data_IF_904107989243
#
_entry.id   IF_904107989243
#
_cell.length_a   1.000
_cell.length_b   1.000
_cell.length_c   1.000
_cell.angle_alpha   90.00
_cell.angle_beta   90.00
_cell.angle_gamma   90.00
#
_symmetry.space_group_name_H-M   'P 1'
#
loop_
_entity.id
_entity.type
_entity.pdbx_description
1 polymer ?
#
# COMPACT_ATOMS: atom_id res chain seq x y z
N UNK A 1 -11.53 -31.59 66.23
CA UNK A 1 -10.32 -31.01 66.25
C UNK A 1 -9.32 -31.86 65.03
N UNK A 2 -8.64 -30.83 64.30
CA UNK A 2 -7.36 -31.02 63.43
C UNK A 2 -7.29 -32.24 62.67
N UNK A 3 -6.54 -31.59 61.52
CA UNK A 3 -5.82 -32.10 60.21
C UNK A 3 -6.59 -32.83 59.25
N UNK A 4 -6.63 -32.25 58.03
CA UNK A 4 -5.81 -32.21 56.93
C UNK A 4 -5.17 -33.31 56.35
N UNK A 5 -4.67 -33.78 55.21
CA UNK A 5 -3.75 -33.47 54.35
C UNK A 5 -5.31 -33.86 52.99
N UNK A 6 -4.11 -33.08 52.06
CA UNK A 6 -4.34 -32.15 50.75
C UNK A 6 -3.56 -33.82 50.07
N UNK A 7 -4.27 -34.21 48.77
CA UNK A 7 -3.34 -34.63 47.45
C UNK A 7 -3.93 -34.37 46.49
N UNK A 8 -3.71 -34.08 45.11
CA UNK A 8 -3.53 -34.17 43.50
C UNK A 8 -5.18 -33.99 43.09
N UNK A 9 -5.59 -33.98 41.95
CA UNK A 9 -5.21 -33.55 40.65
C UNK A 9 -5.80 -32.46 39.72
N UNK A 10 -4.57 -31.51 39.36
CA UNK A 10 -4.69 -30.50 38.63
C UNK A 10 -5.27 -30.79 36.91
N UNK A 11 -6.65 -30.68 36.68
CA UNK A 11 -6.89 -30.91 34.98
C UNK A 11 -7.49 -29.80 34.33
N UNK A 12 -6.64 -29.05 34.54
CA UNK A 12 -6.38 -27.50 33.73
C UNK A 12 -6.60 -28.01 32.13
N UNK A 13 -7.67 -27.75 32.26
CA UNK A 13 -8.27 -28.08 30.40
C UNK A 13 -7.52 -26.94 29.51
N UNK A 14 -6.38 -27.03 28.88
CA UNK A 14 -6.15 -26.29 28.21
C UNK A 14 -6.55 -26.25 27.02
N UNK A 15 -7.35 -25.08 26.58
CA UNK A 15 -7.60 -24.75 25.51
C UNK A 15 -6.76 -24.32 24.29
N UNK A 16 -5.94 -25.34 23.75
CA UNK A 16 -5.10 -25.37 22.96
C UNK A 16 -5.51 -24.16 22.14
N UNK A 17 -5.84 -23.07 21.78
CA UNK A 17 -6.26 -22.22 20.22
C UNK A 17 -4.91 -23.12 19.76
N UNK A 18 -4.76 -23.26 18.44
CA UNK A 18 -4.37 -23.09 17.69
C UNK A 18 -4.37 -22.27 16.49
N UNK A 19 -2.92 -21.00 17.32
CA UNK A 19 -2.88 -19.59 16.73
C UNK A 19 -2.41 -21.01 14.94
N UNK A 20 -2.72 -20.46 13.69
CA UNK A 20 -2.75 -21.09 12.48
C UNK A 20 -1.77 -19.79 12.28
N UNK A 21 -0.16 -19.55 12.16
CA UNK A 21 0.40 -18.57 11.89
C UNK A 21 -0.48 -18.55 10.15
N UNK A 22 -0.54 -17.27 10.17
CA UNK A 22 -1.48 -16.76 8.80
C UNK A 22 -0.19 -16.84 7.92
N UNK A 23 -0.39 -17.58 7.05
CA UNK A 23 0.94 -17.39 6.09
C UNK A 23 0.56 -15.91 5.38
N UNK A 24 1.50 -15.41 5.81
CA UNK A 24 1.42 -14.02 5.23
C UNK A 24 2.35 -14.06 3.59
N UNK A 25 1.07 -13.96 3.08
CA UNK A 25 1.83 -13.48 1.78
C UNK A 25 2.66 -12.85 1.16
N UNK A 26 4.03 -12.86 1.51
CA UNK A 26 5.16 -11.52 1.49
C UNK A 26 5.39 -11.93 -0.70
N UNK A 27 4.37 -10.50 -1.02
CA UNK A 27 5.16 -9.88 -1.92
C UNK A 27 6.11 -9.33 -2.08
N UNK A 28 6.50 -9.49 -3.53
CA UNK A 28 8.02 -9.02 -3.65
C UNK A 28 8.36 -7.23 -3.87
N UNK A 29 7.21 -6.52 -3.29
CA UNK A 29 6.98 -5.32 -2.93
C UNK A 29 6.13 -4.75 -1.47
N UNK A 30 5.93 -5.80 -0.73
CA UNK A 30 5.39 -5.77 0.04
C UNK A 30 6.28 -4.99 1.36
N UNK A 31 7.53 -4.65 1.41
CA UNK A 31 8.34 -4.22 2.17
C UNK A 31 8.38 -3.02 1.90
N UNK A 32 7.99 -2.19 0.73
CA UNK A 32 7.56 -0.48 0.44
C UNK A 32 6.87 0.09 0.34
N UNK A 33 5.44 -1.15 0.31
CA UNK A 33 4.12 -0.70 0.96
C UNK A 33 2.79 -1.34 1.23
N UNK A 34 3.01 -1.49 3.01
CA UNK A 34 2.06 -2.51 3.49
C UNK A 34 0.32 -1.98 3.06
N UNK A 35 -0.64 -2.79 3.47
CA UNK A 35 -2.12 -2.67 3.68
C UNK A 35 -2.19 -1.22 5.07
N UNK A 36 -1.24 -1.48 6.42
CA UNK A 36 -1.65 -0.61 7.15
C UNK A 36 -0.89 0.46 6.80
N UNK A 37 -0.29 0.73 5.98
CA UNK A 37 0.38 2.35 5.92
C UNK A 37 -0.39 2.74 5.01
N UNK A 38 -1.38 2.53 3.99
CA UNK A 38 -2.45 2.97 2.88
C UNK A 38 -3.61 3.16 3.82
N UNK A 39 -4.13 2.44 4.38
CA UNK A 39 -5.02 2.49 5.97
C UNK A 39 -4.76 3.41 6.61
N UNK A 40 -3.35 3.55 7.48
CA UNK A 40 -3.37 5.01 8.02
C UNK A 40 -3.48 6.50 7.45
N UNK A 41 -3.05 6.17 6.17
CA UNK A 41 -2.63 7.43 5.30
C UNK A 41 -4.36 8.17 4.64
N UNK A 42 -4.78 7.06 4.38
CA UNK A 42 -5.97 7.20 3.59
C UNK A 42 -7.43 7.15 4.59
N UNK A 43 -7.04 6.85 6.04
CA UNK A 43 -8.12 6.93 7.18
C UNK A 43 -9.12 5.79 6.72
N UNK A 44 -9.07 4.66 6.38
CA UNK A 44 -10.04 3.93 5.79
C UNK A 44 -8.96 2.11 6.63
N UNK A 45 -10.51 1.52 7.06
CA UNK A 45 -9.92 0.39 7.72
C UNK A 45 -10.56 -1.03 6.81
N UNK A 46 -9.95 -2.26 7.28
CA UNK A 46 -10.04 -3.65 6.54
C UNK A 46 -9.50 -3.31 4.86
N UNK A 47 -8.62 -2.46 4.59
CA UNK A 47 -7.91 -2.82 3.58
C UNK A 47 -7.72 -4.59 3.01
N UNK A 48 -7.36 -4.93 1.84
CA UNK A 48 -6.49 -5.80 1.41
C UNK A 48 -5.76 -5.61 -0.24
N UNK A 49 -4.74 -6.30 0.07
CA UNK A 49 -3.89 -5.73 -1.39
C UNK A 49 -4.10 -7.24 -1.84
N UNK A 50 -3.61 -7.29 -3.32
CA UNK A 50 -3.33 -7.56 -4.24
C UNK A 50 -1.95 -7.33 -5.03
N UNK A 51 -0.97 -8.26 -4.90
CA UNK A 51 -0.22 -8.39 -6.75
C UNK A 51 0.12 -8.83 -7.23
N UNK A 52 0.14 -8.32 -8.31
CA UNK A 52 0.01 -8.94 -9.91
C UNK A 52 1.20 -8.47 -10.90
N UNK A 53 2.35 -9.58 -10.74
CA UNK A 53 3.52 -8.99 -11.05
C UNK A 53 4.07 -7.50 -10.86
N UNK A 54 4.30 -6.83 -11.45
CA UNK A 54 4.71 -5.22 -11.09
C UNK A 54 4.09 -4.36 -10.03
N UNK A 55 2.54 -4.40 -10.14
CA UNK A 55 1.72 -3.83 -9.65
C UNK A 55 0.83 -4.38 -8.07
N UNK A 56 1.03 -3.46 -7.20
CA UNK A 56 0.49 -3.53 -5.83
C UNK A 56 -1.27 -2.81 -6.05
N UNK A 57 -2.13 -3.88 -5.73
CA UNK A 57 -3.60 -3.00 -5.71
C UNK A 57 -4.31 -3.39 -4.55
N UNK A 58 -4.96 -1.98 -4.05
CA UNK A 58 -5.42 -1.87 -2.83
C UNK A 58 -7.07 -1.81 -3.33
N UNK A 59 -7.66 -2.78 -2.08
CA UNK A 59 -9.20 -2.64 -2.04
C UNK A 59 -9.88 -2.31 -0.87
N UNK A 60 -10.87 -2.19 -0.75
CA UNK A 60 -11.57 -1.52 0.31
C UNK A 60 -12.75 -2.87 0.39
N UNK A 61 -12.92 -2.97 1.69
CA UNK A 61 -14.14 -3.89 2.57
C UNK A 61 -14.71 -4.72 1.97
N UNK A 62 -15.15 -3.48 0.85
CA UNK A 62 -16.43 -3.72 -0.32
C UNK A 62 -15.96 -4.73 -1.11
N UNK A 63 -14.53 -4.97 -1.31
CA UNK A 63 -14.21 -5.45 -2.84
C UNK A 63 -13.38 -4.50 -4.05
N UNK A 64 -13.96 -3.31 -3.80
CA UNK A 64 -13.79 -2.16 -4.27
C UNK A 64 -12.05 -1.58 -4.85
N UNK A 65 -11.22 -1.51 -5.84
CA UNK A 65 -9.81 -1.07 -5.85
C UNK A 65 -9.82 0.23 -5.72
N UNK A 66 -9.31 0.81 -5.02
CA UNK A 66 -9.23 2.61 -4.46
C UNK A 66 -7.47 2.80 -5.09
N UNK A 67 -6.97 2.30 -4.89
CA UNK A 67 -5.31 2.50 -5.28
C UNK A 67 -4.45 1.49 -6.09
N UNK A 68 -3.57 2.07 -7.04
CA UNK A 68 -2.76 1.06 -7.60
C UNK A 68 -1.30 1.59 -7.62
N UNK A 69 -0.25 0.98 -7.42
CA UNK A 69 0.82 0.95 -7.29
C UNK A 69 1.96 -0.01 -8.09
N UNK A 70 2.45 0.46 -9.22
CA UNK A 70 3.12 0.06 -9.92
C UNK A 70 4.52 0.96 -10.05
N UNK A 71 5.39 -0.69 -10.05
CA UNK A 71 6.77 -0.43 -9.92
C UNK A 71 7.58 -1.30 -11.56
N UNK A 72 7.33 -0.20 -12.69
CA UNK A 72 8.32 -0.26 -13.72
C UNK A 72 9.75 -0.44 -13.54
N UNK A 73 10.38 -0.24 -14.86
CA UNK A 73 11.90 -0.08 -14.73
C UNK A 73 12.32 1.15 -15.05
N UNK A 74 13.36 1.46 -14.61
CA UNK A 74 13.80 3.27 -14.94
C UNK A 74 13.23 3.58 -16.40
N UNK A 75 13.71 3.04 -17.20
CA UNK A 75 13.33 3.69 -18.37
C UNK A 75 11.81 3.98 -18.72
N UNK A 76 10.92 3.21 -17.99
CA UNK A 76 9.68 3.49 -18.38
C UNK A 76 9.14 4.95 -17.65
N UNK A 77 9.68 5.52 -17.08
CA UNK A 77 9.81 7.11 -16.34
C UNK A 77 9.80 7.99 -17.91
N UNK A 78 10.70 7.75 -18.79
CA UNK A 78 11.12 8.47 -20.27
C UNK A 78 9.12 8.88 -20.77
N UNK A 79 9.61 7.14 -20.57
CA UNK A 79 8.19 6.79 -21.82
C UNK A 79 6.71 7.33 -21.69
N UNK A 80 6.35 7.03 -20.22
CA UNK A 80 5.17 7.71 -19.19
C UNK A 80 5.14 9.36 -19.15
N UNK A 81 6.36 9.91 -19.23
CA UNK A 81 6.65 11.26 -19.22
C UNK A 81 6.46 12.02 -20.06
N UNK A 82 6.79 11.31 -21.55
CA UNK A 82 6.83 11.75 -22.63
C UNK A 82 5.94 12.96 -22.94
N UNK A 83 4.64 13.20 -22.91
CA UNK A 83 3.56 13.76 -23.16
C UNK A 83 3.50 15.02 -21.85
N UNK A 84 4.39 15.61 -21.85
CA UNK A 84 4.33 17.33 -21.09
C UNK A 84 3.25 17.60 -21.21
N UNK A 85 1.91 17.32 -21.71
CA UNK A 85 0.48 17.99 -21.90
C UNK A 85 0.15 17.55 -20.82
N UNK A 86 -0.01 15.99 -20.62
CA UNK A 86 -0.62 15.14 -19.40
C UNK A 86 -0.18 14.84 -18.04
N UNK A 87 1.23 15.78 -18.20
CA UNK A 87 2.48 15.68 -17.02
C UNK A 87 2.73 16.84 -16.73
N UNK A 88 2.53 17.23 -15.42
CA UNK A 88 3.85 18.22 -14.95
C UNK A 88 4.56 18.32 -13.83
N UNK A 89 6.15 18.52 -13.14
CA UNK A 89 6.60 18.62 -12.71
C UNK A 89 6.59 18.11 -11.24
N UNK A 90 6.39 17.87 -10.18
CA UNK A 90 6.00 18.53 -9.06
C UNK A 90 6.92 18.65 -7.96
N UNK A 91 6.99 19.89 -7.60
CA UNK A 91 7.90 20.48 -6.60
C UNK A 91 7.64 20.55 -5.20
N UNK A 92 8.45 20.35 -4.27
CA UNK A 92 9.20 19.70 -4.38
C UNK A 92 9.43 17.94 -4.73
N UNK A 93 10.57 17.38 -5.33
CA UNK A 93 10.85 15.95 -5.71
C UNK A 93 10.40 15.04 -4.90
N UNK A 94 9.87 13.97 -5.13
CA UNK A 94 9.63 12.63 -4.40
C UNK A 94 11.07 12.11 -5.30
N UNK A 95 11.41 11.09 -4.90
CA UNK A 95 13.06 10.56 -5.25
C UNK A 95 13.88 11.31 -5.80
N UNK A 96 14.14 10.88 -6.98
CA UNK A 96 15.24 11.92 -8.22
C UNK A 96 14.37 12.79 -9.00
N UNK A 97 13.93 12.56 -9.82
CA UNK A 97 12.43 13.01 -10.54
C UNK A 97 11.19 12.70 -10.04
N UNK A 98 9.88 13.51 -10.26
CA UNK A 98 9.08 13.30 -10.14
C UNK A 98 7.75 14.18 -10.91
N UNK A 99 6.95 13.60 -11.31
CA UNK A 99 5.55 14.60 -12.07
C UNK A 99 4.00 13.78 -11.16
N UNK A 100 3.30 14.81 -11.78
CA UNK A 100 1.64 14.26 -11.22
C UNK A 100 0.67 14.83 -12.73
N UNK A 101 -0.35 13.91 -13.39
CA UNK A 101 -0.76 14.11 -13.91
C UNK A 101 -1.77 15.19 -13.63
N UNK A 102 -2.28 15.83 -14.97
CA UNK A 102 -2.83 17.01 -15.11
C UNK A 102 -4.44 16.63 -14.61
N UNK A 103 -5.19 17.94 -14.38
CA UNK A 103 -6.57 17.60 -14.46
C UNK A 103 -7.73 16.85 -14.91
N UNK A 104 -7.02 16.38 -15.95
CA UNK A 104 -7.68 15.47 -17.17
C UNK A 104 -7.02 14.35 -17.00
N UNK A 105 -6.36 13.92 -16.37
CA UNK A 105 -5.70 12.87 -16.16
C UNK A 105 -6.40 11.80 -14.74
N UNK A 106 -6.29 10.29 -14.74
CA UNK A 106 -6.39 9.99 -13.32
C UNK A 106 -5.24 10.44 -12.51
N UNK A 107 -5.51 10.49 -11.51
CA UNK A 107 -4.72 11.07 -10.31
C UNK A 107 -3.86 10.32 -9.76
N UNK A 108 -2.55 10.52 -10.52
CA UNK A 108 -1.06 10.12 -10.71
C UNK A 108 -0.02 10.64 -9.86
N UNK A 109 0.99 10.29 -9.38
CA UNK A 109 2.49 10.56 -9.07
C UNK A 109 2.87 9.58 -10.12
N UNK A 110 3.92 10.19 -10.25
CA UNK A 110 4.96 9.11 -10.86
C UNK A 110 6.14 9.63 -10.33
N UNK A 111 7.12 9.14 -10.33
CA UNK A 111 8.67 9.30 -9.61
C UNK A 111 9.62 8.22 -9.67
N UNK A 112 10.66 8.54 -9.69
CA UNK A 112 11.97 8.03 -10.00
C UNK A 112 12.52 7.64 -9.01
N UNK A 113 13.08 6.52 -8.73
CA UNK A 113 13.75 6.19 -7.81
C UNK A 113 14.80 4.92 -7.94
N UNK A 114 15.87 5.33 -8.01
CA UNK A 114 17.20 4.02 -8.43
C UNK A 114 16.70 3.64 -9.58
N UNK A 115 16.27 2.12 -9.98
CA UNK A 115 16.48 1.65 -11.60
C UNK A 115 15.01 1.08 -11.21
N UNK A 116 13.90 2.17 -10.56
CA UNK A 116 12.63 2.17 -10.75
C UNK A 116 11.85 3.30 -11.49
N UNK A 117 10.80 2.90 -11.97
CA UNK A 117 9.83 4.09 -11.92
C UNK A 117 8.38 3.95 -11.27
N UNK A 118 8.28 4.62 -10.20
CA UNK A 118 7.01 4.39 -9.37
C UNK A 118 5.51 5.03 -9.71
N UNK A 119 5.12 4.38 -10.60
CA UNK A 119 3.39 4.68 -10.16
C UNK A 119 2.23 4.96 -9.67
N UNK A 120 1.90 5.72 -8.50
CA UNK A 120 0.67 5.98 -7.67
C UNK A 120 -0.30 6.59 -8.02
N UNK A 121 -1.49 5.64 -8.45
CA UNK A 121 -2.65 5.92 -8.76
C UNK A 121 -4.00 5.99 -8.23
N UNK A 122 -4.65 6.89 -7.75
CA UNK A 122 -5.84 6.88 -7.67
C UNK A 122 -7.13 6.34 -8.75
N UNK A 123 -8.16 5.53 -8.24
CA UNK A 123 -9.32 4.85 -8.78
C UNK A 123 -9.85 6.15 -8.81
N UNK A 124 -11.36 6.21 -10.17
CA UNK A 124 -12.09 7.28 -9.95
C UNK A 124 -13.34 6.41 -9.98
N UNK A 125 -14.61 6.86 -8.91
CA UNK A 125 -15.66 6.91 -9.21
C UNK A 125 -16.50 8.18 -9.58
N UNK A 126 -16.94 8.12 -10.51
CA UNK A 126 -18.48 9.02 -11.00
C UNK A 126 -17.39 10.48 -11.12
N UNK A 127 -17.19 11.15 -10.55
CA UNK A 127 -17.02 13.19 -10.77
C UNK A 127 -15.22 12.89 -9.61
N UNK A 128 -15.61 11.97 -8.38
CA UNK A 128 -14.71 11.85 -7.41
C UNK A 128 -13.67 10.88 -7.35
N UNK A 129 -12.36 10.94 -6.91
CA UNK A 129 -11.30 9.80 -6.91
C UNK A 129 -11.29 9.64 -5.47
N UNK A 130 -10.99 8.16 -5.30
CA UNK A 130 -11.24 7.46 -4.21
C UNK A 130 -10.26 7.74 -3.38
N UNK A 131 -8.63 8.16 -3.57
CA UNK A 131 -7.67 9.04 -2.56
C UNK A 131 -7.35 10.06 -3.40
N UNK A 132 -7.27 11.02 -2.25
CA UNK A 132 -7.06 12.38 -2.26
C UNK A 132 -5.18 13.07 -2.78
N UNK A 133 -4.89 13.95 -3.80
CA UNK A 133 -3.78 14.44 -4.50
C UNK A 133 -3.27 13.89 -3.03
N UNK A 134 -3.30 14.86 -1.60
CA UNK A 134 -2.13 14.94 -0.58
C UNK A 134 -2.38 13.33 -0.21
N UNK A 135 -3.21 12.02 0.08
CA UNK A 135 -2.84 11.15 0.24
C UNK A 135 -1.60 10.10 -0.89
N UNK A 136 -2.22 10.53 -1.89
CA UNK A 136 -1.02 9.91 -3.30
C UNK A 136 0.38 9.98 -3.16
N UNK A 137 0.28 11.70 -2.62
CA UNK A 137 1.89 12.35 -2.04
C UNK A 137 2.53 11.98 -1.26
N UNK A 138 1.75 11.41 0.03
CA UNK A 138 2.21 10.65 1.31
C UNK A 138 2.34 9.41 1.13
N UNK A 139 1.99 8.23 0.20
CA UNK A 139 1.98 7.14 0.03
C UNK A 139 3.43 7.32 -0.66
N UNK A 140 3.26 7.91 -2.03
CA UNK A 140 4.60 8.15 -3.05
C UNK A 140 5.44 8.35 -1.79
N UNK A 141 5.60 9.37 -1.38
CA UNK A 141 6.84 9.74 -0.14
C UNK A 141 7.23 8.51 0.57
N UNK A 142 6.27 7.72 1.07
CA UNK A 142 6.51 6.69 2.24
C UNK A 142 7.06 5.51 1.18
N UNK A 143 6.98 5.46 -0.11
CA UNK A 143 7.52 4.26 -1.26
C UNK A 143 8.80 4.68 -1.44
N UNK A 144 8.83 5.97 -1.75
CA UNK A 144 10.32 6.25 -2.14
C UNK A 144 11.43 6.39 -0.88
N UNK A 145 10.62 6.42 0.38
CA UNK A 145 11.15 6.19 2.07
C UNK A 145 11.60 5.08 2.50
N UNK A 146 11.67 3.97 1.46
CA UNK A 146 11.30 2.55 1.91
C UNK A 146 12.28 1.80 0.68
N UNK A 147 12.68 2.80 -0.29
CA UNK A 147 13.50 2.14 -1.66
C UNK A 147 15.20 2.64 -2.07
#
# INVERSE_FOLDING_TARGET
MKRVRTLVVVVSLLASIILLPSLTYAGAYDQFLAVKDVENIVRLNRMTVKEDGVLLRFYRKDGKEILNVRFDPRDAFKTITKDKTKYRSLLPPIGMESVCGVPQMPYTIVFLKKNYAVSVTSLIQGPRTLVSFPHLQAIARLVDSRM
#
